data_IF_031736466463
#
_entry.id   IF_031736466463
#
_cell.length_a   1.000
_cell.length_b   1.000
_cell.length_c   1.000
_cell.angle_alpha   90.00
_cell.angle_beta   90.00
_cell.angle_gamma   90.00
#
_symmetry.space_group_name_H-M   'P 1'
#
loop_
_entity.id
_entity.type
_entity.pdbx_description
1 polymer ?
#
# COMPACT_ATOMS: atom_id res chain seq x y z
N UNK A 1 -10.77 67.69 -17.40
CA UNK A 1 -11.13 67.39 -16.25
C UNK A 1 -11.56 66.58 -15.36
N UNK A 2 -11.16 65.17 -15.19
CA UNK A 2 -9.99 64.62 -15.52
C UNK A 2 -10.09 63.71 -16.53
N UNK A 3 -9.31 62.93 -17.24
CA UNK A 3 -8.99 61.84 -18.02
C UNK A 3 -8.62 60.76 -18.19
N UNK A 4 -9.84 60.05 -18.57
CA UNK A 4 -9.97 58.33 -18.49
C UNK A 4 -8.26 57.87 -18.22
N UNK A 5 -7.53 58.31 -18.86
CA UNK A 5 -5.74 57.84 -18.79
C UNK A 5 -5.46 56.83 -17.38
N UNK A 6 -6.19 57.69 -16.39
CA UNK A 6 -5.89 56.62 -15.17
C UNK A 6 -6.33 55.23 -14.87
N UNK A 7 -7.22 54.69 -15.50
CA UNK A 7 -7.32 53.16 -15.92
C UNK A 7 -6.62 52.79 -16.52
N UNK A 8 -6.30 53.11 -17.51
CA UNK A 8 -5.21 52.62 -18.92
C UNK A 8 -3.92 51.70 -17.79
N UNK A 9 -3.61 52.71 -16.92
CA UNK A 9 -1.81 51.96 -16.26
C UNK A 9 -2.59 51.09 -15.02
N UNK A 10 -3.43 50.57 -15.04
CA UNK A 10 -3.55 49.78 -14.40
C UNK A 10 -3.86 48.34 -14.82
N UNK A 11 -4.25 48.05 -16.49
CA UNK A 11 -3.98 47.06 -17.53
C UNK A 11 -2.56 47.05 -17.84
N UNK A 12 -1.66 47.86 -17.99
CA UNK A 12 -0.43 48.21 -18.69
C UNK A 12 0.78 47.65 -18.34
N UNK A 13 0.56 46.53 -16.73
CA UNK A 13 1.72 45.97 -16.13
C UNK A 13 1.07 44.68 -15.70
N UNK A 14 0.10 43.99 -16.50
CA UNK A 14 0.05 42.72 -16.89
C UNK A 14 0.21 41.87 -17.47
N UNK A 15 1.08 42.27 -19.21
CA UNK A 15 0.97 41.11 -20.31
C UNK A 15 2.40 41.98 -20.67
N UNK A 16 3.78 41.23 -20.25
CA UNK A 16 5.22 41.04 -20.67
C UNK A 16 5.22 39.76 -20.01
N UNK A 17 5.34 38.50 -20.63
CA UNK A 17 6.00 38.05 -21.78
C UNK A 17 7.27 37.46 -21.66
N UNK A 18 7.81 36.70 -21.73
CA UNK A 18 7.20 35.07 -22.61
C UNK A 18 6.90 34.43 -21.50
N UNK A 19 6.83 33.02 -21.40
CA UNK A 19 6.88 31.73 -21.98
C UNK A 19 6.22 30.78 -21.14
N UNK A 20 6.43 29.49 -22.39
CA UNK A 20 6.68 28.41 -21.43
C UNK A 20 5.54 27.20 -21.44
N UNK A 21 4.40 26.84 -21.99
CA UNK A 21 3.51 25.59 -21.98
C UNK A 21 2.37 25.96 -22.98
N UNK A 22 2.24 24.52 -23.29
CA UNK A 22 1.38 24.40 -24.54
C UNK A 22 -0.08 24.36 -24.07
N UNK A 23 -0.91 25.05 -24.83
CA UNK A 23 -2.04 25.64 -23.92
C UNK A 23 -3.15 24.49 -24.82
N UNK A 24 -3.92 23.58 -23.35
CA UNK A 24 -4.73 23.19 -24.34
C UNK A 24 -6.24 23.76 -24.37
N UNK A 25 -7.40 23.61 -25.51
CA UNK A 25 -7.84 24.22 -25.58
C UNK A 25 -9.49 23.63 -25.14
N UNK A 26 -10.07 24.51 -24.49
CA UNK A 26 -11.69 24.54 -23.53
C UNK A 26 -12.44 23.52 -24.30
N UNK A 27 -12.37 22.71 -25.11
CA UNK A 27 -13.43 22.11 -25.22
C UNK A 27 -14.48 21.58 -24.14
N UNK A 28 -16.06 22.25 -24.63
CA UNK A 28 -17.51 22.48 -23.68
C UNK A 28 -17.74 20.37 -24.30
N UNK A 29 -17.57 19.61 -22.84
CA UNK A 29 -17.89 18.42 -23.29
C UNK A 29 -19.43 18.33 -22.94
N UNK A 30 -20.47 18.03 -23.73
CA UNK A 30 -21.67 17.77 -23.40
C UNK A 30 -21.79 16.41 -22.92
N UNK A 31 -22.64 15.96 -22.15
CA UNK A 31 -23.00 14.80 -21.25
C UNK A 31 -23.49 13.30 -22.23
N UNK A 32 -23.95 13.99 -23.23
CA UNK A 32 -24.41 12.68 -24.18
C UNK A 32 -23.25 11.97 -24.63
N UNK A 33 -21.72 12.56 -25.09
CA UNK A 33 -20.40 12.10 -25.10
C UNK A 33 -20.09 10.74 -24.60
N UNK A 34 -19.88 11.84 -23.28
CA UNK A 34 -19.73 10.86 -22.04
C UNK A 34 -20.26 9.08 -21.42
N UNK A 35 -22.25 9.31 -22.65
CA UNK A 35 -22.76 8.39 -22.17
C UNK A 35 -22.48 7.22 -23.22
N UNK A 36 -21.98 7.52 -24.60
CA UNK A 36 -21.64 6.64 -25.80
C UNK A 36 -20.03 6.28 -25.24
N UNK A 37 -19.12 6.55 -24.56
CA UNK A 37 -17.74 6.10 -24.06
C UNK A 37 -17.83 4.63 -22.93
N UNK A 38 -18.99 4.44 -22.39
CA UNK A 38 -18.97 3.96 -20.92
C UNK A 38 -19.15 2.52 -21.30
N UNK A 39 -19.84 2.19 -23.18
CA UNK A 39 -20.70 1.18 -23.74
C UNK A 39 -19.67 0.54 -24.40
N UNK A 40 -18.24 0.76 -24.40
CA UNK A 40 -17.40 0.01 -25.37
C UNK A 40 -16.06 -0.78 -24.84
N UNK A 41 -15.91 -0.69 -23.21
CA UNK A 41 -14.34 -1.06 -23.23
C UNK A 41 -14.95 -1.95 -21.54
N UNK A 42 -15.81 -3.02 -21.69
CA UNK A 42 -15.26 -4.16 -20.73
C UNK A 42 -15.38 -5.90 -21.33
N UNK A 43 -14.09 -6.05 -21.45
CA UNK A 43 -13.89 -7.21 -21.91
C UNK A 43 -14.51 -8.38 -20.97
N UNK A 44 -15.15 -9.24 -22.12
CA UNK A 44 -15.78 -10.40 -21.06
C UNK A 44 -15.07 -11.21 -19.88
N UNK A 45 -15.41 -11.94 -19.19
CA UNK A 45 -14.67 -13.20 -18.52
C UNK A 45 -13.64 -13.95 -19.41
N UNK A 46 -14.32 -14.29 -20.66
CA UNK A 46 -14.16 -15.30 -21.71
C UNK A 46 -12.68 -15.47 -21.82
N UNK A 47 -12.55 -13.88 -22.75
CA UNK A 47 -10.94 -13.08 -23.10
C UNK A 47 -10.07 -12.91 -21.95
N UNK A 48 -10.33 -13.04 -20.74
CA UNK A 48 -9.34 -13.77 -19.41
C UNK A 48 -9.24 -15.02 -19.49
N UNK A 49 -9.83 -15.62 -19.84
CA UNK A 49 -9.36 -17.43 -19.39
C UNK A 49 -9.15 -17.63 -20.54
N UNK A 50 -9.02 -16.99 -21.97
CA UNK A 50 -8.40 -17.25 -23.43
C UNK A 50 -7.32 -16.97 -23.45
N UNK A 51 -6.71 -15.49 -22.80
CA UNK A 51 -5.50 -15.32 -22.40
C UNK A 51 -4.67 -16.12 -21.22
N UNK A 52 -5.18 -16.94 -20.54
CA UNK A 52 -4.35 -17.61 -19.55
C UNK A 52 -4.01 -19.00 -20.24
N UNK A 53 -5.32 -20.03 -20.82
CA UNK A 53 -4.84 -20.89 -21.98
C UNK A 53 -3.92 -20.86 -22.45
N UNK A 54 -4.05 -19.45 -23.60
CA UNK A 54 -2.99 -19.31 -24.37
C UNK A 54 -1.25 -18.89 -23.91
N UNK A 55 -1.44 -18.74 -22.70
CA UNK A 55 0.32 -18.72 -21.97
C UNK A 55 0.91 -19.78 -21.45
N UNK A 56 -0.14 -21.17 -21.06
CA UNK A 56 0.36 -22.38 -20.85
C UNK A 56 0.73 -22.91 -22.43
N UNK A 57 -0.04 -23.14 -23.39
CA UNK A 57 0.79 -23.63 -24.48
C UNK A 57 2.01 -23.82 -25.27
N UNK A 58 2.28 -22.18 -24.89
CA UNK A 58 3.66 -21.60 -24.64
C UNK A 58 4.66 -22.29 -24.30
N UNK A 59 4.65 -22.63 -23.04
CA UNK A 59 5.64 -23.35 -22.57
C UNK A 59 5.72 -24.92 -22.62
N UNK A 60 4.47 -25.87 -23.30
CA UNK A 60 4.43 -26.91 -23.27
C UNK A 60 5.32 -27.00 -24.61
N UNK A 61 5.28 -26.83 -25.68
CA UNK A 61 6.09 -26.87 -27.01
C UNK A 61 7.47 -26.71 -26.55
N UNK A 62 7.88 -25.76 -26.17
CA UNK A 62 9.57 -25.76 -25.51
C UNK A 62 10.15 -26.86 -24.89
N UNK A 63 9.13 -27.17 -23.86
CA UNK A 63 9.70 -28.77 -23.30
C UNK A 63 9.14 -29.68 -24.08
N UNK A 64 8.48 -30.12 -24.83
CA UNK A 64 7.90 -31.31 -25.46
C UNK A 64 8.86 -31.58 -27.13
N UNK A 65 9.93 -30.46 -27.59
CA UNK A 65 10.98 -30.44 -28.31
C UNK A 65 12.65 -30.48 -27.75
N UNK A 66 12.61 -30.32 -26.59
CA UNK A 66 13.64 -30.40 -25.59
C UNK A 66 14.07 -31.94 -25.34
N UNK A 67 12.98 -33.06 -25.18
CA UNK A 67 12.66 -33.92 -24.94
C UNK A 67 12.48 -35.31 -25.32
N UNK A 68 11.89 -34.62 -27.08
CA UNK A 68 11.73 -35.49 -28.28
C UNK A 68 13.70 -35.89 -28.53
N UNK A 69 14.62 -34.46 -28.76
CA UNK A 69 15.77 -34.81 -28.66
C UNK A 69 16.22 -35.33 -28.43
N UNK A 70 16.51 -35.60 -26.85
CA UNK A 70 16.84 -36.48 -25.65
C UNK A 70 16.73 -38.04 -26.22
N UNK A 71 15.35 -38.37 -26.72
CA UNK A 71 14.97 -39.90 -27.23
C UNK A 71 15.53 -40.66 -28.06
N UNK A 72 15.97 -39.34 -29.17
CA UNK A 72 16.55 -39.39 -30.72
C UNK A 72 17.81 -39.79 -30.22
N UNK A 73 18.08 -39.22 -29.16
CA UNK A 73 20.07 -39.24 -28.98
C UNK A 73 20.20 -40.69 -28.26
N UNK A 74 19.22 -40.51 -27.76
CA UNK A 74 19.18 -42.30 -26.73
C UNK A 74 18.80 -43.68 -27.81
N UNK A 75 18.73 -43.38 -29.20
CA UNK A 75 17.92 -45.00 -29.82
C UNK A 75 18.90 -45.14 -30.82
N UNK A 76 20.24 -44.41 -30.81
CA UNK A 76 20.98 -44.98 -32.34
C UNK A 76 22.39 -44.29 -31.96
N UNK A 77 23.10 -44.75 -31.46
CA UNK A 77 24.42 -44.84 -30.27
C UNK A 77 25.72 -45.28 -32.16
N UNK A 78 24.94 -45.94 -32.66
CA UNK A 78 25.55 -46.59 -33.71
C UNK A 78 25.79 -46.17 -35.13
N UNK A 79 24.94 -44.94 -35.59
CA UNK A 79 24.42 -44.66 -37.07
C UNK A 79 25.21 -44.00 -37.48
N UNK A 80 26.67 -43.46 -37.30
CA UNK A 80 27.32 -42.40 -38.20
C UNK A 80 28.97 -43.52 -38.27
N UNK A 81 28.84 -44.49 -38.08
CA UNK A 81 30.62 -45.10 -38.71
C UNK A 81 29.92 -46.13 -40.16
N UNK A 82 30.35 -44.61 -41.10
CA UNK A 82 30.52 -44.93 -42.46
C UNK A 82 29.91 -43.81 -44.03
N UNK A 83 30.21 -42.90 -43.46
CA UNK A 83 30.70 -42.34 -44.58
C UNK A 83 31.47 -41.23 -45.13
N UNK A 84 32.13 -41.28 -45.84
CA UNK A 84 33.23 -39.64 -46.61
C UNK A 84 33.94 -39.22 -45.68
N UNK A 85 34.92 -38.84 -45.75
CA UNK A 85 36.44 -37.96 -45.66
C UNK A 85 35.98 -37.44 -47.06
N UNK A 86 36.26 -36.02 -46.61
CA UNK A 86 37.30 -35.08 -47.01
C UNK A 86 36.48 -33.38 -46.41
N UNK A 87 38.15 -32.60 -46.65
CA UNK A 87 38.04 -31.56 -46.49
C UNK A 87 36.92 -30.29 -45.55
N UNK A 88 37.36 -30.05 -44.57
CA UNK A 88 36.98 -28.22 -44.24
C UNK A 88 37.71 -27.92 -43.56
N UNK A 89 39.12 -27.34 -43.49
CA UNK A 89 40.40 -26.81 -43.13
C UNK A 89 39.90 -25.47 -42.44
N UNK A 90 39.52 -26.04 -40.99
CA UNK A 90 38.77 -24.80 -39.97
C UNK A 90 40.04 -23.88 -39.04
N UNK A 91 40.45 -22.60 -39.01
CA UNK A 91 42.00 -22.30 -38.51
C UNK A 91 42.02 -22.65 -36.92
N UNK A 92 43.02 -23.73 -37.06
CA UNK A 92 43.56 -24.09 -35.05
C UNK A 92 43.81 -22.86 -33.89
N UNK A 93 43.12 -22.09 -33.99
CA UNK A 93 43.53 -20.68 -33.53
C UNK A 93 42.32 -20.79 -32.25
N UNK A 94 41.56 -21.72 -31.39
CA UNK A 94 40.80 -21.46 -30.70
C UNK A 94 40.28 -22.60 -29.76
N UNK A 95 41.99 -23.16 -29.20
CA UNK A 95 42.05 -24.52 -28.40
C UNK A 95 43.02 -24.66 -27.57
N UNK A 96 42.99 -23.18 -26.61
CA UNK A 96 43.47 -23.08 -25.16
C UNK A 96 42.94 -22.56 -24.05
N UNK A 97 41.54 -22.67 -24.32
CA UNK A 97 40.20 -22.00 -23.21
C UNK A 97 40.43 -23.60 -22.80
N UNK A 98 41.33 -23.66 -21.95
CA UNK A 98 40.75 -24.75 -21.07
C UNK A 98 39.55 -24.60 -19.52
N UNK A 99 38.55 -24.07 -20.10
CA UNK A 99 36.92 -24.48 -19.73
C UNK A 99 37.24 -25.76 -19.03
N UNK A 100 37.82 -25.91 -17.89
CA UNK A 100 37.70 -26.95 -16.57
C UNK A 100 36.28 -26.98 -16.04
N UNK A 101 35.10 -27.45 -17.24
CA UNK A 101 33.77 -27.55 -16.34
C UNK A 101 33.75 -28.27 -15.24
N UNK A 102 33.90 -27.78 -14.22
CA UNK A 102 33.76 -27.43 -12.93
C UNK A 102 32.49 -28.33 -11.86
N UNK A 103 32.48 -29.52 -12.74
CA UNK A 103 31.04 -30.82 -12.07
C UNK A 103 31.30 -30.81 -10.58
N UNK A 104 31.00 -29.57 -9.98
CA UNK A 104 30.44 -29.75 -8.20
C UNK A 104 29.67 -30.66 -7.78
N UNK A 105 29.96 -31.78 -7.99
CA UNK A 105 29.61 -33.14 -7.19
C UNK A 105 28.65 -32.99 -6.22
N UNK A 106 27.48 -32.78 -5.98
CA UNK A 106 26.86 -32.30 -4.46
C UNK A 106 27.02 -33.58 -3.88
N UNK A 107 27.45 -33.46 -2.60
CA UNK A 107 27.87 -34.52 -2.11
C UNK A 107 26.63 -34.77 -0.84
N UNK A 108 25.84 -35.68 -1.32
CA UNK A 108 24.64 -35.97 -0.59
C UNK A 108 24.97 -36.44 0.74
N UNK A 109 25.26 -35.84 1.58
CA UNK A 109 25.27 -36.76 3.30
C UNK A 109 23.86 -37.59 3.22
N UNK A 110 24.30 -38.49 3.90
CA UNK A 110 23.01 -38.98 4.60
C UNK A 110 22.65 -39.18 5.68
N UNK A 111 21.35 -37.75 5.71
CA UNK A 111 20.50 -37.42 6.56
C UNK A 111 20.61 -38.68 8.00
N UNK A 112 21.18 -38.17 9.11
CA UNK A 112 20.31 -38.97 10.69
C UNK A 112 19.13 -38.05 10.43
N UNK A 113 18.30 -39.05 11.30
CA UNK A 113 17.12 -38.70 11.31
C UNK A 113 16.46 -37.29 12.42
N UNK A 114 17.67 -36.28 12.05
CA UNK A 114 16.88 -35.14 12.34
C UNK A 114 16.07 -34.34 11.47
N UNK A 115 14.82 -34.04 12.00
CA UNK A 115 13.77 -33.56 11.09
C UNK A 115 13.87 -32.58 10.09
N UNK A 116 13.89 -32.84 8.84
CA UNK A 116 14.16 -31.75 7.77
C UNK A 116 13.42 -30.20 8.24
N UNK A 117 12.34 -30.32 8.81
CA UNK A 117 11.43 -29.32 9.29
C UNK A 117 12.25 -28.58 10.15
N UNK A 118 13.03 -29.01 10.90
CA UNK A 118 13.95 -28.35 11.95
C UNK A 118 14.92 -27.63 11.20
N UNK A 119 15.55 -28.56 10.13
CA UNK A 119 16.94 -27.32 9.52
C UNK A 119 16.16 -26.09 8.59
N UNK A 120 14.92 -26.65 7.84
CA UNK A 120 13.95 -25.57 7.52
C UNK A 120 13.72 -24.30 8.58
N UNK A 121 13.33 -25.09 9.72
CA UNK A 121 12.96 -23.59 10.85
C UNK A 121 14.14 -23.27 11.19
N UNK A 122 15.42 -23.48 11.47
CA UNK A 122 16.60 -22.72 11.79
C UNK A 122 16.74 -22.06 10.56
N UNK A 123 17.06 -22.45 9.70
CA UNK A 123 16.82 -21.44 7.79
C UNK A 123 15.76 -20.45 7.95
N UNK A 124 14.84 -20.52 8.12
CA UNK A 124 13.57 -19.12 8.36
C UNK A 124 14.12 -18.49 9.75
N UNK A 125 14.86 -19.05 10.50
CA UNK A 125 14.94 -17.98 12.11
C UNK A 125 16.70 -17.12 11.59
N UNK A 126 17.27 -17.32 10.85
CA UNK A 126 18.59 -16.48 9.96
C UNK A 126 17.78 -15.69 9.14
N UNK A 127 16.42 -15.66 8.32
CA UNK A 127 15.76 -14.43 7.27
C UNK A 127 15.93 -13.41 8.33
N UNK A 128 16.63 -12.38 6.87
CA UNK A 128 16.27 -10.89 7.74
C UNK A 128 15.63 -10.36 7.50
N UNK A 129 14.29 -10.21 8.35
CA UNK A 129 12.46 -9.64 7.81
C UNK A 129 12.58 -8.14 7.16
N UNK A 130 12.12 -8.15 5.75
CA UNK A 130 12.80 -6.59 4.76
C UNK A 130 12.12 -5.58 5.73
N UNK A 131 12.42 -4.42 5.80
CA UNK A 131 11.77 -3.24 6.62
C UNK A 131 10.71 -2.81 5.60
N UNK A 132 10.06 -2.22 6.71
CA UNK A 132 8.42 -2.53 6.25
C UNK A 132 8.10 -0.81 7.16
N UNK A 133 7.39 -0.36 7.93
CA UNK A 133 7.12 1.07 8.61
C UNK A 133 8.31 1.82 8.90
N UNK A 134 9.25 1.37 8.55
CA UNK A 134 10.65 2.45 8.78
C UNK A 134 10.87 3.47 7.30
N UNK A 135 10.28 2.47 6.08
CA UNK A 135 10.86 2.92 4.83
C UNK A 135 9.36 3.22 3.71
N UNK A 136 8.50 2.88 4.12
CA UNK A 136 7.13 2.72 3.67
C UNK A 136 6.62 4.09 3.67
N UNK A 137 5.80 4.87 2.35
CA UNK A 137 5.82 6.12 2.35
C UNK A 137 4.59 6.61 3.02
N UNK A 138 4.77 7.83 4.00
CA UNK A 138 3.17 8.49 4.40
C UNK A 138 2.18 8.55 3.86
N UNK A 139 1.28 7.81 4.64
CA UNK A 139 -0.16 7.73 3.62
C UNK A 139 -1.68 8.03 4.61
N UNK A 140 -2.51 8.79 4.35
CA UNK A 140 -3.59 9.08 5.28
C UNK A 140 -4.67 7.72 5.25
N UNK A 141 -4.28 6.64 4.57
CA UNK A 141 -4.93 5.78 4.27
C UNK A 141 -4.20 4.64 5.86
N UNK A 142 -3.05 4.15 5.89
CA UNK A 142 -2.36 3.70 7.08
C UNK A 142 -2.47 4.80 8.61
N UNK A 143 -2.25 5.88 8.55
CA UNK A 143 -1.92 6.76 9.36
C UNK A 143 -3.24 7.07 9.92
N UNK A 144 -4.29 6.77 9.65
CA UNK A 144 -5.59 7.41 9.44
C UNK A 144 -6.49 5.81 10.41
N UNK A 145 -5.85 4.62 9.37
CA UNK A 145 -6.14 3.05 10.27
C UNK A 145 -5.51 2.66 11.99
N UNK A 146 -4.15 3.43 11.70
CA UNK A 146 -3.52 3.43 13.02
C UNK A 146 -4.11 4.38 14.05
N UNK A 147 -4.29 5.55 13.91
CA UNK A 147 -5.05 5.96 14.36
C UNK A 147 -6.22 5.93 14.93
N UNK A 148 -7.22 5.11 14.21
CA UNK A 148 -8.27 4.61 14.68
C UNK A 148 -7.86 3.80 15.99
N UNK A 149 -6.98 2.95 15.93
CA UNK A 149 -7.05 1.65 16.96
C UNK A 149 -5.98 2.46 17.70
N UNK A 150 -5.19 3.48 17.98
CA UNK A 150 -4.82 4.09 19.00
C UNK A 150 -5.84 4.87 19.66
N UNK A 151 -6.63 5.49 19.05
CA UNK A 151 -7.59 6.69 19.96
C UNK A 151 -8.83 5.33 20.17
N UNK A 152 -9.04 3.65 19.85
CA UNK A 152 -10.36 2.93 20.41
C UNK A 152 -9.10 2.37 21.71
N UNK A 153 -8.32 2.23 21.82
CA UNK A 153 -7.25 1.65 22.84
C UNK A 153 -7.72 2.77 24.19
N UNK A 154 -7.26 3.76 23.38
CA UNK A 154 -6.92 5.64 24.53
C UNK A 154 -8.70 5.29 25.43
N UNK A 155 -10.11 5.05 24.50
CA UNK A 155 -11.13 5.28 24.78
C UNK A 155 -12.03 4.02 25.63
N UNK A 156 -11.44 3.01 25.39
CA UNK A 156 -12.01 1.56 26.14
C UNK A 156 -10.73 1.47 27.03
N UNK A 157 -9.30 2.09 26.96
CA UNK A 157 -8.73 1.49 28.16
C UNK A 157 -8.79 3.20 29.45
N UNK A 158 -8.95 4.30 29.00
CA UNK A 158 -9.84 5.01 29.95
C UNK A 158 -10.82 4.60 30.48
N UNK A 159 -11.83 4.15 29.83
CA UNK A 159 -13.08 3.79 30.43
C UNK A 159 -12.60 2.68 31.63
N UNK A 160 -11.85 1.61 31.29
CA UNK A 160 -11.86 0.35 32.21
C UNK A 160 -11.32 0.73 32.94
N UNK A 161 -9.86 1.99 32.76
CA UNK A 161 -9.28 2.30 34.27
C UNK A 161 -10.02 3.13 34.76
N UNK A 162 -11.04 4.13 34.24
CA UNK A 162 -11.86 4.94 35.11
C UNK A 162 -13.08 3.75 35.97
N UNK A 163 -13.58 3.34 35.21
CA UNK A 163 -14.32 1.90 36.02
C UNK A 163 -14.00 1.29 36.80
N UNK A 164 -12.98 0.85 36.94
CA UNK A 164 -11.56 -0.19 38.45
C UNK A 164 -11.36 1.35 39.05
N UNK A 165 -10.86 2.24 38.24
CA UNK A 165 -10.33 3.12 39.97
C UNK A 165 -11.65 3.55 41.11
N UNK A 166 -12.86 3.79 40.24
CA UNK A 166 -13.97 4.22 40.71
C UNK A 166 -15.02 3.29 41.60
N UNK A 167 -14.46 2.03 41.53
CA UNK A 167 -14.66 0.55 41.75
C UNK A 167 -13.52 0.37 43.19
N UNK A 168 -12.77 1.07 43.17
CA UNK A 168 -11.72 0.92 43.89
C UNK A 168 -11.35 1.78 44.88
N UNK A 169 -11.87 3.07 44.61
CA UNK A 169 -11.62 4.36 44.51
C UNK A 169 -11.89 4.19 46.57
N UNK A 170 -13.01 4.15 47.16
CA UNK A 170 -13.78 3.69 48.65
C UNK A 170 -13.02 2.73 49.44
N UNK A 171 -12.18 1.95 48.81
CA UNK A 171 -11.32 0.79 49.51
C UNK A 171 -9.98 1.73 49.70
N UNK A 172 -10.14 2.41 48.32
CA UNK A 172 -8.60 3.00 48.40
C UNK A 172 -8.17 4.26 49.23
N UNK A 173 -9.30 5.00 49.57
CA UNK A 173 -9.68 5.92 50.57
C UNK A 173 -9.49 7.70 49.21
N UNK A 174 -9.72 6.92 47.87
CA UNK A 174 -9.99 7.72 46.59
C UNK A 174 -11.25 8.73 46.36
N UNK A 175 -11.00 10.35 46.36
CA UNK A 175 -12.20 10.84 45.84
C UNK A 175 -12.12 11.13 44.13
N UNK A 176 -13.11 9.42 44.02
CA UNK A 176 -13.49 9.96 42.53
C UNK A 176 -15.09 10.05 42.48
N UNK A 177 -15.51 10.68 42.89
CA UNK A 177 -17.00 11.34 42.65
C UNK A 177 -17.20 12.51 42.11
N UNK A 178 -18.09 12.30 41.57
CA UNK A 178 -18.30 13.40 40.21
C UNK A 178 -18.05 15.18 41.25
N UNK A 179 -17.89 15.55 42.06
CA UNK A 179 -18.28 16.57 42.71
C UNK A 179 -16.74 16.78 43.13
N UNK A 180 -15.74 15.79 43.68
CA UNK A 180 -14.29 16.42 43.75
C UNK A 180 -13.69 16.40 42.46
N UNK A 181 -13.82 15.82 41.29
CA UNK A 181 -13.38 15.27 40.24
C UNK A 181 -13.92 17.43 39.54
N UNK A 182 -14.93 17.58 39.36
CA UNK A 182 -15.77 18.92 39.14
C UNK A 182 -14.97 20.38 40.01
N UNK A 183 -14.55 19.85 41.28
CA UNK A 183 -13.66 20.81 42.46
C UNK A 183 -12.53 20.98 41.34
N UNK A 184 -11.53 19.78 41.31
CA UNK A 184 -10.11 19.54 40.96
C UNK A 184 -10.12 19.95 39.89
N UNK A 185 -10.69 19.75 38.46
CA UNK A 185 -10.94 20.41 37.29
C UNK A 185 -11.17 22.15 37.20
N UNK A 186 -12.23 22.44 38.00
CA UNK A 186 -12.31 23.74 38.86
C UNK A 186 -11.36 24.83 39.00
N UNK A 187 -10.17 24.07 39.85
CA UNK A 187 -9.35 25.09 40.26
C UNK A 187 -8.16 25.42 38.97
N UNK A 188 -8.18 24.95 38.12
CA UNK A 188 -7.24 24.74 36.45
C UNK A 188 -7.24 25.69 36.31
N UNK A 189 -6.58 26.53 35.38
CA UNK A 189 -6.45 27.83 34.33
C UNK A 189 -7.26 27.49 33.33
N UNK A 190 -8.00 28.19 32.45
CA UNK A 190 -8.53 27.72 31.90
C UNK A 190 -7.99 26.84 30.31
N UNK A 191 -6.98 27.47 30.09
CA UNK A 191 -6.19 27.03 29.02
C UNK A 191 -5.99 25.43 29.11
N UNK A 192 -5.83 24.66 30.74
CA UNK A 192 -5.75 23.81 31.16
C UNK A 192 -7.00 23.01 31.50
N UNK A 193 -8.16 23.51 31.36
CA UNK A 193 -8.88 22.70 31.54
C UNK A 193 -9.74 22.87 30.04
N UNK A 194 -9.78 23.65 28.64
CA UNK A 194 -10.08 23.37 27.40
C UNK A 194 -8.77 22.39 27.01
N UNK A 195 -7.88 22.10 27.17
CA UNK A 195 -6.64 21.22 26.70
C UNK A 195 -7.33 20.03 27.01
N UNK A 196 -7.64 20.29 28.50
CA UNK A 196 -8.19 18.59 29.10
C UNK A 196 -9.35 18.03 28.26
N UNK A 197 -10.41 19.25 28.24
CA UNK A 197 -11.50 18.67 27.49
C UNK A 197 -11.18 18.22 25.75
N UNK A 198 -10.64 18.82 25.01
CA UNK A 198 -9.95 19.18 24.18
C UNK A 198 -8.91 17.19 23.36
N UNK A 199 -8.43 17.25 24.52
CA UNK A 199 -7.36 15.96 24.74
C UNK A 199 -8.67 15.15 25.24
N UNK A 200 -9.63 14.68 25.20
CA UNK A 200 -10.67 13.45 25.59
C UNK A 200 -11.52 13.48 24.54
N UNK A 201 -12.03 14.88 23.87
CA UNK A 201 -13.05 14.96 22.90
C UNK A 201 -12.57 14.95 21.63
N UNK A 202 -11.23 14.70 21.49
CA UNK A 202 -10.44 14.72 20.22
C UNK A 202 -10.46 13.23 19.49
N UNK A 203 -9.78 12.56 20.58
CA UNK A 203 -9.97 10.60 19.87
C UNK A 203 -10.73 10.17 20.04
N UNK A 204 -12.43 10.89 20.68
CA UNK A 204 -13.57 10.48 20.94
C UNK A 204 -14.12 10.87 19.38
N UNK A 205 -14.13 11.80 19.16
CA UNK A 205 -14.77 12.68 18.01
C UNK A 205 -13.96 11.98 16.58
N UNK A 206 -12.73 11.60 16.86
CA UNK A 206 -11.81 11.04 15.44
C UNK A 206 -12.17 9.61 15.56
N UNK A 207 -12.50 8.48 16.57
CA UNK A 207 -13.00 7.34 16.72
C UNK A 207 -14.37 7.65 15.69
N UNK A 208 -14.88 8.43 16.24
CA UNK A 208 -16.61 7.94 15.71
C UNK A 208 -16.50 8.35 14.37
N UNK A 209 -16.23 9.66 13.84
CA UNK A 209 -16.00 10.06 12.67
C UNK A 209 -15.36 8.85 11.80
N UNK A 210 -14.27 8.12 11.81
CA UNK A 210 -13.43 6.88 11.26
C UNK A 210 -14.11 5.95 11.24
N UNK A 211 -14.87 5.86 12.33
CA UNK A 211 -15.58 4.43 12.32
C UNK A 211 -16.79 4.36 11.39
N UNK A 212 -17.71 5.77 11.49
CA UNK A 212 -18.68 5.80 10.10
C UNK A 212 -17.95 5.82 8.81
N UNK A 213 -16.77 6.03 8.52
CA UNK A 213 -16.02 5.62 7.31
C UNK A 213 -15.55 4.24 7.19
N UNK A 214 -14.98 3.30 8.22
CA UNK A 214 -15.02 2.24 7.93
C UNK A 214 -16.51 1.81 7.47
N UNK A 215 -17.28 1.87 8.10
CA UNK A 215 -19.00 1.32 7.83
C UNK A 215 -18.83 1.59 6.75
N UNK A 216 -18.81 2.90 6.06
CA UNK A 216 -19.13 2.72 5.12
C UNK A 216 -18.19 1.75 3.56
N UNK A 217 -17.25 1.82 3.72
CA UNK A 217 -16.04 1.47 3.24
C UNK A 217 -16.78 -1.07 3.31
N UNK A 218 -17.19 -1.17 4.70
CA UNK A 218 -17.19 -2.26 4.53
C UNK A 218 -18.59 -2.50 3.64
N UNK A 219 -19.61 -1.65 3.64
CA UNK A 219 -20.54 -1.94 2.40
C UNK A 219 -20.29 -1.18 1.59
N UNK A 220 -18.82 -1.41 0.91
CA UNK A 220 -18.22 -1.01 -0.61
C UNK A 220 -18.57 -0.04 -1.19
N UNK A 221 -18.44 1.15 -0.07
CA UNK A 221 -18.79 2.64 -0.77
C UNK A 221 -17.19 2.99 -0.80
N UNK A 222 -17.18 4.20 -1.38
CA UNK A 222 -16.13 5.35 -0.93
C UNK A 222 -14.78 4.48 -1.13
N UNK A 223 -14.12 2.52 -1.62
CA UNK A 223 -13.09 2.50 -1.60
C UNK A 223 -12.03 2.68 -2.83
N UNK A 224 -12.37 3.47 -3.57
CA UNK A 224 -11.55 4.55 -5.02
C UNK A 224 -10.00 5.03 -4.07
N UNK A 225 -9.29 5.28 -4.79
CA UNK A 225 -7.95 5.83 -4.54
C UNK A 225 -8.38 7.41 -3.99
N UNK A 226 -9.01 7.92 -4.96
CA UNK A 226 -9.53 9.03 -4.49
C UNK A 226 -10.62 9.52 -3.35
N UNK A 227 -11.49 8.43 -3.48
CA UNK A 227 -12.56 9.03 -2.06
C UNK A 227 -12.23 8.44 -0.86
N UNK A 228 -11.37 7.43 -1.10
CA UNK A 228 -9.87 6.79 0.50
C UNK A 228 -9.20 8.24 0.82
N UNK A 229 -8.48 8.98 0.30
CA UNK A 229 -8.05 10.53 0.32
C UNK A 229 -8.90 11.25 0.57
N UNK A 230 -9.83 11.77 0.20
CA UNK A 230 -10.70 12.43 0.36
C UNK A 230 -11.43 12.54 1.44
N UNK A 231 -12.18 11.25 1.99
CA UNK A 231 -12.98 10.90 2.94
C UNK A 231 -11.63 11.01 4.36
N UNK A 232 -10.46 10.61 4.29
CA UNK A 232 -9.71 10.73 4.92
C UNK A 232 -9.17 12.21 5.73
N UNK A 233 -9.17 12.59 4.71
CA UNK A 233 -9.31 14.35 5.13
C UNK A 233 -10.74 14.69 6.11
N UNK A 234 -11.35 14.35 5.51
CA UNK A 234 -12.47 15.06 5.45
C UNK A 234 -13.23 14.46 6.85
N UNK A 235 -12.77 13.68 7.22
CA UNK A 235 -12.56 12.68 8.80
C UNK A 235 -11.63 13.39 9.61
N UNK A 236 -10.44 13.89 9.20
CA UNK A 236 -9.49 14.62 10.42
C UNK A 236 -10.16 16.14 10.37
N UNK A 237 -10.37 17.05 9.40
CA UNK A 237 -11.47 18.44 9.44
C UNK A 237 -12.41 18.05 10.67
N UNK A 238 -13.49 17.07 10.48
CA UNK A 238 -14.67 16.87 11.42
C UNK A 238 -14.25 16.56 12.41
N UNK A 239 -12.95 15.61 12.68
CA UNK A 239 -12.82 15.38 14.06
C UNK A 239 -11.88 16.94 15.38
N UNK A 240 -11.55 17.31 14.56
CA UNK A 240 -11.03 18.96 14.78
C UNK A 240 -12.27 19.63 15.22
N UNK A 241 -12.89 20.27 14.30
CA UNK A 241 -14.04 20.85 14.37
C UNK A 241 -15.13 20.10 15.57
N UNK A 242 -15.63 18.86 15.74
CA UNK A 242 -16.30 18.01 16.79
C UNK A 242 -15.79 18.16 17.86
N UNK A 243 -14.61 18.14 18.07
CA UNK A 243 -13.59 17.89 19.30
C UNK A 243 -13.47 19.62 19.61
N UNK A 244 -13.45 20.59 19.07
CA UNK A 244 -13.66 22.14 19.49
C UNK A 244 -15.15 22.31 20.03
N UNK A 245 -15.67 21.91 19.11
CA UNK A 245 -17.37 22.09 19.76
C UNK A 245 -17.74 21.32 21.17
N UNK A 246 -17.05 20.27 21.49
CA UNK A 246 -17.16 19.51 22.43
C UNK A 246 -16.24 19.72 23.93
N UNK A 247 -15.06 20.81 22.95
CA UNK A 247 -14.62 21.44 24.18
C UNK A 247 -14.62 22.74 24.78
N UNK A 248 -15.61 22.92 24.04
CA UNK A 248 -16.45 23.84 24.10
C UNK A 248 -17.80 24.23 25.19
N UNK A 249 -18.39 23.41 24.97
CA UNK A 249 -19.74 22.77 25.63
C UNK A 249 -19.26 22.17 27.00
#
# INVERSE_FOLDING_TARGET
MLDSRGVSIAAEILDIEEDGAPTMPKRVFSASVLRLLILTTTPSLTTIIDYAAQREGAMSVQRFTTQSMRRFAAQQPGAFSRTAVSQIAAPAAIATSHHRMQTRTAATQPLQAADPQQILATQRRHRPISPHLSIYRPQITWYGSALNRITGCILSGGFYVFGAAYLVAPLAGWHLESASLAAAFGAWPVAAKVAAKFAVAWPFAFHGFNGLRHLAWDTGRSISNLAVQRTGWAVVGASVVGAGVLAYL
#
